data_IF_929131186168
#
_entry.id   IF_929131186168
#
_cell.length_a   1.000
_cell.length_b   1.000
_cell.length_c   1.000
_cell.angle_alpha   90.00
_cell.angle_beta   90.00
_cell.angle_gamma   90.00
#
_symmetry.space_group_name_H-M   'P 1'
#
loop_
_entity.id
_entity.type
_entity.pdbx_description
1 polymer ?
#
# COMPACT_ATOMS: atom_id res chain seq x y z
N UNK A 1 -33.32 25.01 1.55
CA UNK A 1 -32.64 25.12 0.67
C UNK A 1 -30.94 24.57 0.76
N UNK A 2 -30.33 24.60 2.12
CA UNK A 2 -28.79 24.54 2.15
C UNK A 2 -29.19 22.78 2.45
N UNK A 3 -30.05 22.11 2.86
CA UNK A 3 -30.45 20.83 3.69
C UNK A 3 -31.21 19.69 2.55
N UNK A 4 -31.79 20.34 1.50
CA UNK A 4 -31.75 19.78 0.21
C UNK A 4 -30.67 19.15 -0.67
N UNK A 5 -29.58 20.13 -0.81
CA UNK A 5 -28.51 20.13 -1.50
C UNK A 5 -27.38 18.60 -1.41
N UNK A 6 -27.55 19.03 0.15
CA UNK A 6 -26.36 17.66 0.91
C UNK A 6 -27.44 16.67 0.88
N UNK A 7 -28.71 16.19 1.00
CA UNK A 7 -29.43 14.93 0.74
C UNK A 7 -29.26 14.65 -0.95
N UNK A 8 -29.17 15.21 -1.64
CA UNK A 8 -28.98 15.52 -2.98
C UNK A 8 -27.77 14.65 -3.58
N UNK A 9 -26.75 15.56 -3.11
CA UNK A 9 -25.41 14.91 -2.54
C UNK A 9 -25.22 13.34 -2.63
N UNK A 10 -25.88 12.94 -1.37
CA UNK A 10 -25.76 11.59 -0.37
C UNK A 10 -26.40 10.74 -1.52
N UNK A 11 -27.74 11.01 -1.87
CA UNK A 11 -28.09 10.26 -3.01
C UNK A 11 -27.30 9.35 -4.09
N UNK A 12 -26.82 10.83 -4.63
CA UNK A 12 -25.83 10.81 -6.21
C UNK A 12 -24.28 9.37 -5.62
N UNK A 13 -23.99 9.78 -4.31
CA UNK A 13 -22.78 8.91 -3.97
C UNK A 13 -23.01 7.87 -3.63
N UNK A 14 -24.11 7.23 -3.23
CA UNK A 14 -25.08 6.03 -2.94
C UNK A 14 -25.31 5.36 -4.29
N UNK A 15 -25.80 6.36 -5.13
CA UNK A 15 -25.78 5.69 -6.50
C UNK A 15 -24.38 5.28 -7.14
N UNK A 16 -23.65 6.05 -6.97
CA UNK A 16 -21.94 6.13 -7.35
C UNK A 16 -21.82 4.95 -6.91
N UNK A 17 -21.52 4.60 -6.04
CA UNK A 17 -21.01 3.06 -4.75
C UNK A 17 -21.45 1.90 -5.53
N UNK A 18 -23.43 2.17 -5.62
CA UNK A 18 -23.78 0.94 -6.04
C UNK A 18 -23.33 0.74 -7.91
N UNK A 19 -23.14 1.08 -8.67
CA UNK A 19 -22.51 1.12 -9.72
C UNK A 19 -21.07 0.50 -9.89
N UNK A 20 -20.49 0.92 -9.66
CA UNK A 20 -19.06 0.47 -8.93
C UNK A 20 -19.00 -0.55 -8.02
N UNK A 21 -19.79 -0.97 -7.23
CA UNK A 21 -20.05 -2.31 -6.58
C UNK A 21 -20.67 -3.70 -8.02
N UNK A 22 -21.55 -3.14 -8.89
CA UNK A 22 -21.78 -3.99 -9.83
C UNK A 22 -20.76 -4.13 -11.06
N UNK A 23 -19.70 -3.24 -11.32
CA UNK A 23 -18.54 -2.97 -11.65
C UNK A 23 -17.44 -4.29 -11.37
N UNK A 24 -17.53 -3.87 -10.32
CA UNK A 24 -16.75 -4.40 -9.65
C UNK A 24 -17.16 -6.15 -9.40
N UNK A 25 -18.19 -6.51 -9.40
CA UNK A 25 -18.41 -8.03 -9.42
C UNK A 25 -19.24 -8.33 -10.85
N UNK A 26 -18.74 -7.79 -11.81
CA UNK A 26 -18.86 -7.93 -13.50
C UNK A 26 -17.31 -8.47 -13.63
N UNK A 27 -16.14 -7.36 -13.20
CA UNK A 27 -15.00 -8.02 -13.22
C UNK A 27 -14.70 -9.12 -12.57
N UNK A 28 -14.99 -9.24 -11.58
CA UNK A 28 -14.84 -10.86 -11.04
C UNK A 28 -15.11 -12.30 -11.69
N UNK A 29 -16.23 -11.87 -12.22
CA UNK A 29 -17.21 -13.04 -13.03
C UNK A 29 -16.17 -13.36 -14.55
N UNK A 30 -15.04 -12.32 -15.12
CA UNK A 30 -14.39 -12.80 -16.33
C UNK A 30 -13.29 -13.28 -16.11
N UNK A 31 -12.81 -12.96 -14.69
CA UNK A 31 -11.54 -13.84 -14.19
C UNK A 31 -11.14 -15.22 -14.61
N UNK A 32 -12.78 -15.83 -13.92
CA UNK A 32 -12.64 -17.36 -14.05
C UNK A 32 -13.04 -18.37 -15.19
N UNK A 33 -13.17 -18.23 -16.27
CA UNK A 33 -13.13 -18.40 -17.35
C UNK A 33 -11.54 -18.28 -18.45
N UNK A 34 -10.90 -17.47 -18.14
CA UNK A 34 -9.62 -17.79 -19.30
C UNK A 34 -8.24 -18.20 -18.65
N UNK A 35 -7.94 -18.92 -17.21
CA UNK A 35 -7.27 -19.32 -16.30
C UNK A 35 -6.45 -20.72 -15.91
N UNK A 36 -7.60 -21.55 -16.29
CA UNK A 36 -7.36 -23.12 -16.11
C UNK A 36 -7.09 -23.54 -17.39
N UNK A 37 -6.48 -22.97 -18.58
CA UNK A 37 -5.93 -23.94 -19.55
C UNK A 37 -4.13 -24.09 -19.79
N UNK A 38 -3.52 -23.71 -18.80
CA UNK A 38 -1.66 -23.69 -18.63
C UNK A 38 -1.05 -24.03 -18.44
N UNK A 39 -1.72 -24.78 -16.99
CA UNK A 39 -0.51 -25.31 -15.89
C UNK A 39 -0.69 -26.59 -15.86
N UNK A 40 -0.76 -27.97 -17.33
CA UNK A 40 -1.01 -29.18 -16.74
C UNK A 40 0.70 -29.81 -17.79
N UNK A 41 1.54 -28.97 -18.23
CA UNK A 41 2.63 -29.78 -19.08
C UNK A 41 4.24 -29.70 -18.45
N UNK A 42 4.48 -29.58 -17.06
CA UNK A 42 5.58 -29.78 -16.49
C UNK A 42 6.03 -29.97 -15.44
N UNK A 43 6.07 -31.42 -15.11
CA UNK A 43 6.59 -32.23 -14.01
C UNK A 43 6.48 -33.97 -14.10
N UNK A 44 6.41 -34.58 -15.22
CA UNK A 44 6.87 -35.77 -15.27
C UNK A 44 8.31 -36.12 -15.90
N UNK A 45 9.40 -36.44 -15.32
CA UNK A 45 10.27 -36.68 -15.47
C UNK A 45 11.40 -37.42 -13.84
N UNK A 46 12.05 -38.37 -14.34
CA UNK A 46 12.68 -39.03 -13.26
C UNK A 46 11.66 -39.04 -11.64
N UNK A 47 12.04 -40.92 -11.77
CA UNK A 47 11.77 -41.59 -10.61
C UNK A 47 12.11 -42.65 -11.35
N UNK A 48 13.38 -44.25 -11.20
CA UNK A 48 13.58 -45.43 -11.56
C UNK A 48 12.68 -46.59 -10.72
N UNK A 49 12.56 -47.64 -11.35
CA UNK A 49 12.08 -48.72 -11.48
C UNK A 49 12.32 -49.45 -9.94
N UNK A 50 12.11 -50.41 -9.27
CA UNK A 50 11.71 -51.72 -9.51
C UNK A 50 10.61 -53.01 -9.07
N UNK A 51 10.50 -53.29 -10.03
CA UNK A 51 9.36 -54.81 -9.88
C UNK A 51 8.85 -55.32 -8.68
N UNK A 52 7.58 -55.65 -9.08
CA UNK A 52 7.22 -56.94 -8.99
C UNK A 52 5.74 -57.31 -9.33
N UNK A 53 5.17 -58.18 -9.94
CA UNK A 53 4.02 -59.10 -9.78
C UNK A 53 2.54 -58.43 -9.82
N UNK A 54 1.30 -58.31 -9.94
CA UNK A 54 1.08 -59.25 -11.16
C UNK A 54 -0.12 -59.98 -10.70
N UNK A 55 -0.89 -59.49 -11.58
CA UNK A 55 -2.65 -60.03 -12.06
C UNK A 55 -3.17 -59.45 -13.08
N UNK A 56 -3.46 -60.07 -14.78
CA UNK A 56 -4.35 -59.47 -15.38
C UNK A 56 -5.50 -59.28 -14.81
N UNK A 57 -6.27 -58.14 -15.18
CA UNK A 57 -7.50 -58.30 -15.56
C UNK A 57 -7.96 -58.59 -17.03
N UNK A 58 -8.71 -59.52 -17.29
CA UNK A 58 -9.04 -59.88 -18.44
C UNK A 58 -10.22 -59.42 -18.78
N UNK A 59 -9.90 -58.33 -19.80
CA UNK A 59 -11.46 -57.43 -20.71
C UNK A 59 -12.08 -58.49 -21.59
N UNK A 60 -13.42 -58.71 -21.23
CA UNK A 60 -14.54 -59.25 -22.17
C UNK A 60 -15.36 -58.69 -22.62
N UNK A 61 -14.94 -58.06 -24.01
CA UNK A 61 -16.02 -57.62 -24.37
C UNK A 61 -16.91 -58.23 -24.69
N UNK A 62 -18.60 -58.04 -24.81
CA UNK A 62 -19.64 -58.37 -25.20
C UNK A 62 -20.38 -57.35 -25.78
N UNK A 63 -20.28 -57.69 -27.25
CA UNK A 63 -21.35 -56.95 -27.91
C UNK A 63 -22.82 -57.33 -27.88
N UNK A 64 -23.93 -56.45 -27.48
CA UNK A 64 -25.32 -56.63 -27.47
C UNK A 64 -25.99 -55.68 -27.86
N UNK A 65 -26.43 -55.75 -29.18
CA UNK A 65 -27.20 -54.93 -30.75
C UNK A 65 -28.13 -55.14 -29.53
N UNK A 66 -29.50 -53.63 -29.71
CA UNK A 66 -29.96 -53.75 -29.99
C UNK A 66 -31.14 -52.71 -28.27
N UNK A 67 -31.05 -51.45 -28.62
CA UNK A 67 -31.46 -50.18 -27.53
C UNK A 67 -32.65 -50.94 -26.63
N UNK A 68 -32.07 -50.87 -25.14
CA UNK A 68 -33.15 -50.38 -24.38
C UNK A 68 -32.70 -49.20 -23.15
N UNK A 69 -34.04 -48.32 -22.90
CA UNK A 69 -33.16 -47.20 -22.32
C UNK A 69 -34.03 -47.75 -20.69
N UNK A 70 -32.53 -47.29 -20.07
CA UNK A 70 -32.54 -47.71 -18.34
C UNK A 70 -32.88 -46.16 -17.89
N UNK A 71 -33.79 -46.22 -17.34
CA UNK A 71 -34.38 -44.83 -16.55
C UNK A 71 -33.59 -45.68 -14.92
N UNK A 72 -32.98 -45.04 -14.41
CA UNK A 72 -32.95 -45.12 -12.65
C UNK A 72 -32.63 -44.04 -11.75
N UNK A 73 -34.01 -43.91 -10.87
CA UNK A 73 -34.15 -42.56 -9.77
C UNK A 73 -33.36 -43.06 -8.91
N UNK A 74 -32.61 -41.76 -8.19
CA UNK A 74 -32.08 -41.78 -7.17
C UNK A 74 -31.71 -42.42 -6.45
N UNK A 75 -30.35 -42.44 -5.97
CA UNK A 75 -29.80 -42.42 -4.97
C UNK A 75 -28.74 -41.40 -4.80
N UNK A 76 -29.02 -40.30 -3.86
CA UNK A 76 -26.97 -39.65 -2.58
C UNK A 76 -26.97 -38.87 -3.34
N UNK A 77 -26.91 -37.85 -3.69
CA UNK A 77 -27.70 -36.43 -2.54
C UNK A 77 -26.17 -36.18 -1.08
N UNK A 78 -25.22 -37.36 -1.65
CA UNK A 78 -24.24 -37.11 -0.48
C UNK A 78 -22.35 -36.62 -0.96
N UNK A 79 -22.31 -36.34 -2.33
CA UNK A 79 -21.15 -35.85 -2.75
C UNK A 79 -21.01 -34.73 -3.32
N UNK A 80 -21.68 -33.54 -2.64
CA UNK A 80 -21.37 -32.32 -3.10
C UNK A 80 -21.06 -31.71 -1.44
N UNK A 81 -21.41 -32.01 -0.24
CA UNK A 81 -20.96 -30.89 0.80
C UNK A 81 -19.66 -30.62 1.72
N UNK A 82 -18.79 -31.96 1.14
CA UNK A 82 -17.16 -32.08 1.13
C UNK A 82 -16.78 -30.88 0.94
N UNK A 83 -16.96 -30.48 -0.38
CA UNK A 83 -15.66 -29.07 -1.10
C UNK A 83 -16.37 -27.94 -0.94
N UNK A 84 -16.87 -27.24 0.61
CA UNK A 84 -17.02 -26.08 0.44
C UNK A 84 -16.63 -25.42 1.88
N UNK A 85 -15.69 -25.52 2.42
CA UNK A 85 -14.70 -24.53 3.29
C UNK A 85 -13.17 -25.08 3.59
N UNK A 86 -12.51 -24.50 2.33
CA UNK A 86 -11.11 -23.51 2.60
C UNK A 86 -11.11 -22.34 2.47
N UNK A 87 -11.65 -21.82 3.86
CA UNK A 87 -11.31 -20.22 3.80
C UNK A 87 -10.54 -20.06 3.89
N UNK A 88 -9.63 -19.46 2.88
CA UNK A 88 -8.44 -19.09 2.71
C UNK A 88 -8.17 -17.45 3.70
N UNK A 89 -7.86 -17.97 4.92
CA UNK A 89 -7.97 -16.47 5.68
C UNK A 89 -6.84 -16.02 5.23
N UNK A 90 -6.91 -15.11 4.23
CA UNK A 90 -5.45 -14.34 3.98
C UNK A 90 -5.09 -12.92 5.37
N UNK A 91 -4.03 -13.70 5.90
CA UNK A 91 -3.56 -12.69 6.91
C UNK A 91 -2.85 -11.70 6.05
N UNK A 92 -3.28 -10.47 6.78
CA UNK A 92 -2.73 -9.11 6.38
C UNK A 92 -1.18 -8.92 7.21
N UNK A 93 -0.22 -9.51 6.32
CA UNK A 93 1.22 -9.01 7.08
C UNK A 93 1.30 -7.01 6.60
N UNK A 94 0.97 -6.79 8.16
CA UNK A 94 1.05 -5.28 8.17
C UNK A 94 2.75 -5.06 8.51
N UNK A 95 3.00 -4.25 7.49
CA UNK A 95 4.37 -3.76 7.87
C UNK A 95 4.62 -3.31 9.32
N UNK A 96 5.88 -4.09 9.98
CA UNK A 96 6.04 -3.74 11.46
C UNK A 96 6.60 -2.55 11.73
N UNK A 97 5.95 -1.58 12.51
CA UNK A 97 7.01 -0.30 13.25
C UNK A 97 7.54 -0.38 13.34
N UNK A 98 9.13 -0.36 12.86
CA UNK A 98 10.39 -0.42 13.60
C UNK A 98 10.69 0.14 15.03
N UNK A 99 11.47 -0.01 16.25
CA UNK A 99 11.33 0.50 17.48
C UNK A 99 11.93 1.90 17.27
N UNK A 100 11.25 3.01 18.61
CA UNK A 100 11.81 4.22 18.35
C UNK A 100 13.29 4.44 17.86
N UNK A 101 13.96 3.92 18.96
CA UNK A 101 15.21 3.99 18.13
C UNK A 101 15.96 4.14 17.40
N UNK A 102 15.44 3.18 16.67
CA UNK A 102 15.57 2.64 14.66
C UNK A 102 15.16 3.74 13.90
N UNK A 103 13.77 4.32 14.34
CA UNK A 103 13.41 4.87 13.90
C UNK A 103 13.94 6.58 13.77
N UNK A 104 14.35 6.52 14.72
CA UNK A 104 15.37 8.29 15.24
C UNK A 104 16.28 7.65 14.30
N UNK A 105 17.06 7.20 14.58
CA UNK A 105 18.20 6.74 13.47
C UNK A 105 18.59 6.77 12.30
N UNK A 106 17.56 5.91 11.73
CA UNK A 106 17.18 6.48 10.33
C UNK A 106 16.30 7.72 9.97
N UNK A 107 15.42 8.35 10.83
CA UNK A 107 14.66 9.82 10.56
C UNK A 107 16.04 10.38 9.79
N UNK A 108 17.08 10.51 11.24
CA UNK A 108 18.21 11.71 11.07
C UNK A 108 19.73 11.80 10.23
N UNK A 109 19.86 10.39 9.13
CA UNK A 109 20.58 10.50 8.51
C UNK A 109 20.04 11.51 7.06
N UNK A 110 18.79 11.87 7.30
CA UNK A 110 18.59 13.57 6.03
C UNK A 110 19.01 14.77 7.01
N UNK A 111 19.32 14.52 8.15
CA UNK A 111 20.39 15.53 8.69
C UNK A 111 21.94 15.93 8.67
N UNK A 112 22.44 17.03 8.45
CA UNK A 112 23.89 17.01 8.65
C UNK A 112 24.26 16.79 10.17
N UNK A 113 25.27 16.16 9.63
CA UNK A 113 25.83 15.51 11.09
C UNK A 113 25.79 16.42 12.39
N UNK A 114 25.94 17.59 12.53
CA UNK A 114 26.01 18.32 13.64
C UNK A 114 24.37 19.13 14.07
N UNK A 115 23.63 18.72 13.13
CA UNK A 115 22.39 18.59 13.76
C UNK A 115 21.63 18.06 14.30
N UNK A 116 21.87 16.39 13.89
CA UNK A 116 20.84 14.89 14.11
C UNK A 116 21.08 15.36 15.22
N UNK A 117 22.00 15.30 16.65
CA UNK A 117 21.57 15.04 17.86
C UNK A 117 20.32 16.25 18.55
N UNK A 118 19.95 17.03 17.85
CA UNK A 118 19.04 17.96 18.11
C UNK A 118 18.20 18.40 17.65
N UNK A 119 17.87 18.07 16.24
CA UNK A 119 16.80 17.83 15.46
C UNK A 119 15.24 17.43 16.53
N UNK A 120 14.56 17.40 16.05
CA UNK A 120 13.07 16.89 16.57
C UNK A 120 12.87 15.57 15.35
N UNK A 121 12.27 15.10 15.93
CA UNK A 121 12.30 13.77 15.47
C UNK A 121 10.30 13.03 15.17
N UNK A 122 10.10 13.01 14.32
CA UNK A 122 8.37 12.30 14.41
C UNK A 122 8.41 10.99 13.27
N UNK A 123 8.30 10.26 14.11
CA UNK A 123 7.54 8.81 13.21
C UNK A 123 6.70 8.26 13.31
N UNK A 124 6.54 6.99 13.83
CA UNK A 124 5.39 6.33 13.63
C UNK A 124 5.02 5.50 14.87
N UNK A 125 3.66 5.58 15.46
CA UNK A 125 3.01 4.77 16.65
C UNK A 125 3.17 3.19 16.34
N UNK A 126 2.45 2.15 16.82
CA UNK A 126 2.30 1.08 16.34
C UNK A 126 0.71 0.94 15.82
N UNK A 127 -0.12 2.06 15.45
CA UNK A 127 -0.94 2.42 14.51
C UNK A 127 -0.32 2.93 13.17
N UNK A 128 0.89 3.21 12.76
CA UNK A 128 1.61 3.47 11.75
C UNK A 128 0.62 5.31 11.93
N UNK A 129 0.64 5.97 13.13
CA UNK A 129 0.02 6.91 12.97
C UNK A 129 1.34 8.14 13.26
N UNK A 130 1.56 9.33 12.85
CA UNK A 130 2.68 10.06 13.38
C UNK A 130 2.48 10.59 14.36
N UNK A 131 4.07 9.94 15.21
CA UNK A 131 4.12 10.59 16.78
C UNK A 131 5.41 11.47 16.81
N UNK A 132 5.94 12.12 17.91
CA UNK A 132 6.59 13.06 18.28
C UNK A 132 7.77 11.96 18.85
N UNK A 133 8.66 11.30 18.22
CA UNK A 133 9.31 10.44 19.45
C UNK A 133 10.50 11.02 19.68
N UNK A 134 11.16 11.84 19.21
CA UNK A 134 12.03 12.94 20.17
C UNK A 134 11.87 14.38 20.38
N UNK A 135 11.42 14.72 20.78
CA UNK A 135 11.69 16.56 20.92
C UNK A 135 12.98 17.27 21.21
N UNK A 136 13.38 18.12 19.72
CA UNK A 136 14.41 18.54 19.73
C UNK A 136 14.61 19.75 20.44
N UNK A 137 16.14 20.17 20.05
CA UNK A 137 16.06 21.74 20.74
C UNK A 137 16.68 22.42 19.32
N UNK A 138 16.93 22.10 18.16
CA UNK A 138 17.94 22.38 17.28
C UNK A 138 16.43 22.92 16.56
N UNK A 139 16.67 23.58 15.07
CA UNK A 139 15.97 23.65 13.72
C UNK A 139 15.40 22.83 13.00
N UNK A 140 15.51 21.77 13.00
CA UNK A 140 15.50 20.66 12.07
C UNK A 140 13.98 20.22 12.60
N UNK A 141 13.33 18.91 12.10
CA UNK A 141 12.57 18.48 12.07
C UNK A 141 12.64 17.30 10.96
N UNK A 142 12.56 16.06 11.22
CA UNK A 142 12.65 15.00 10.54
C UNK A 142 11.77 14.10 10.78
N UNK A 143 11.30 13.48 9.68
CA UNK A 143 10.33 12.24 9.74
C UNK A 143 11.26 11.23 9.35
N UNK A 144 10.77 10.24 10.10
CA UNK A 144 11.31 8.40 9.74
C UNK A 144 10.24 7.92 8.74
N UNK A 145 11.15 7.18 8.47
CA UNK A 145 10.65 5.99 7.03
C UNK A 145 9.34 5.63 7.64
N UNK A 146 8.20 5.56 6.63
CA UNK A 146 6.81 4.70 6.79
C UNK A 146 6.91 3.21 5.77
N UNK A 147 7.04 2.74 6.78
CA UNK A 147 7.52 0.93 6.15
C UNK A 147 5.88 0.36 4.93
N UNK A 148 5.38 0.93 5.68
CA UNK A 148 4.34 0.95 4.17
C UNK A 148 4.40 1.33 2.86
N UNK A 149 5.60 1.92 2.29
CA UNK A 149 5.90 2.72 1.33
C UNK A 149 7.23 1.72 1.04
N UNK A 150 7.52 1.56 -0.50
CA UNK A 150 8.65 0.21 -0.92
C UNK A 150 9.26 1.61 -0.55
N UNK A 151 10.86 1.16 -0.30
CA UNK A 151 11.76 1.43 -0.32
C UNK A 151 12.42 2.77 0.94
N UNK A 152 13.04 2.73 1.25
CA UNK A 152 13.59 3.35 2.78
C UNK A 152 13.48 5.02 2.28
N UNK A 153 12.61 5.75 2.81
CA UNK A 153 12.83 7.20 3.06
C UNK A 153 12.42 8.12 3.93
N UNK A 154 13.36 9.04 4.01
CA UNK A 154 13.36 9.78 5.50
C UNK A 154 14.04 11.01 4.56
N UNK A 155 13.09 12.18 5.66
CA UNK A 155 13.19 13.52 5.68
C UNK A 155 13.51 14.77 6.40
N UNK A 156 14.46 15.88 6.42
CA UNK A 156 14.68 16.40 7.16
C UNK A 156 14.41 18.81 6.50
N UNK A 157 13.77 18.92 7.47
CA UNK A 157 13.43 20.17 7.31
C UNK A 157 13.27 21.23 7.89
N UNK A 158 13.22 22.96 7.72
CA UNK A 158 13.53 23.69 8.95
C UNK A 158 12.05 23.68 9.69
N UNK A 159 12.01 23.76 11.00
CA UNK A 159 10.97 23.81 11.58
C UNK A 159 9.78 24.59 11.26
N UNK A 160 10.50 26.18 10.36
CA UNK A 160 9.03 26.85 10.25
C UNK A 160 8.69 26.45 8.89
N UNK A 161 9.19 25.38 8.21
CA UNK A 161 7.65 24.76 7.19
C UNK A 161 7.35 23.67 7.52
N UNK A 162 6.97 23.47 9.13
CA UNK A 162 6.27 22.43 9.85
C UNK A 162 4.77 22.66 9.83
N UNK A 163 4.28 23.95 9.91
CA UNK A 163 2.67 23.96 9.68
C UNK A 163 2.05 23.58 8.42
N UNK A 164 3.34 24.07 6.80
CA UNK A 164 2.58 23.41 6.25
C UNK A 164 2.81 21.86 5.52
N UNK A 165 3.83 21.35 5.96
CA UNK A 165 3.61 19.50 6.15
C UNK A 165 3.60 18.73 6.89
N UNK A 166 3.02 19.28 8.54
CA UNK A 166 1.64 19.01 8.75
C UNK A 166 0.24 18.71 8.17
N UNK A 167 0.19 19.47 7.55
CA UNK A 167 -1.06 19.86 6.89
C UNK A 167 -1.56 19.02 5.87
N UNK A 168 -0.50 18.77 5.40
CA UNK A 168 0.29 17.78 4.09
C UNK A 168 -0.46 16.35 4.73
N UNK A 169 0.47 15.84 6.10
CA UNK A 169 0.07 14.50 6.40
C UNK A 169 -1.56 14.80 7.04
N UNK A 170 -2.24 15.70 7.96
CA UNK A 170 -3.35 15.52 8.04
C UNK A 170 -4.25 15.19 6.71
N UNK A 171 -4.00 15.99 5.80
CA UNK A 171 -4.91 16.11 4.87
C UNK A 171 -4.65 14.58 3.80
N UNK A 172 -3.61 13.83 3.53
CA UNK A 172 -3.34 12.65 3.42
C UNK A 172 -4.17 12.17 4.63
N UNK A 173 -4.00 11.69 5.48
CA UNK A 173 -4.87 10.70 6.43
C UNK A 173 -6.33 10.58 6.40
N UNK A 174 -6.66 12.02 5.21
CA UNK A 174 -8.49 12.18 4.97
C UNK A 174 -8.62 11.41 3.78
N UNK A 175 -7.61 10.92 3.15
CA UNK A 175 -7.77 10.40 1.74
C UNK A 175 -8.15 10.84 0.72
N UNK A 176 -7.72 12.28 0.59
CA UNK A 176 -8.46 13.39 -0.50
C UNK A 176 -8.21 12.88 -1.85
N UNK A 177 -8.61 12.07 -2.54
CA UNK A 177 -8.62 11.03 -3.97
C UNK A 177 -9.29 12.49 -4.76
N UNK A 178 -8.92 13.31 -5.84
CA UNK A 178 -9.30 14.14 -6.55
C UNK A 178 -8.95 15.70 -7.21
N UNK A 179 -8.29 16.39 -5.68
CA UNK A 179 -8.15 17.75 -5.71
C UNK A 179 -6.74 17.20 -5.16
N UNK A 180 -5.33 17.58 -5.42
CA UNK A 180 -4.20 17.32 -5.18
C UNK A 180 -4.27 18.19 -3.55
N UNK A 181 -3.64 17.53 -2.39
CA UNK A 181 -4.15 18.37 -1.17
C UNK A 181 -2.79 19.56 -1.38
N UNK A 182 -2.22 19.94 -2.22
CA UNK A 182 -1.33 21.30 -2.85
C UNK A 182 -2.87 22.46 -3.44
N UNK A 183 -3.74 21.92 -3.81
CA UNK A 183 -5.00 22.81 -3.99
C UNK A 183 -5.92 23.37 -3.10
N UNK A 184 -5.91 22.66 -1.64
CA UNK A 184 -6.38 22.50 -0.65
C UNK A 184 -5.36 23.57 0.36
N UNK A 185 -4.44 23.52 0.64
CA UNK A 185 -3.51 23.73 0.97
C UNK A 185 -2.93 25.33 0.64
N UNK A 186 -2.59 25.62 -0.75
CA UNK A 186 -2.52 26.82 -1.33
C UNK A 186 -3.66 27.64 -1.23
N UNK A 187 -4.98 27.44 -1.06
CA UNK A 187 -6.11 28.40 -0.57
C UNK A 187 -6.05 28.34 0.66
N UNK A 188 -5.69 27.86 1.68
CA UNK A 188 -5.40 27.89 3.13
C UNK A 188 -4.64 28.92 3.32
N UNK A 189 -3.01 28.96 2.49
CA UNK A 189 -2.47 29.84 2.21
C UNK A 189 -2.32 31.22 1.89
N UNK A 190 -2.93 31.42 0.75
CA UNK A 190 -3.87 32.71 0.12
C UNK A 190 -4.76 33.17 1.16
N UNK A 191 -5.74 32.70 2.00
CA UNK A 191 -6.55 32.76 2.62
C UNK A 191 -6.13 32.87 4.80
N UNK A 192 -4.73 32.96 4.22
CA UNK A 192 -3.64 33.18 5.64
C UNK A 192 -4.26 32.10 6.45
N UNK A 193 -4.66 31.11 6.39
CA UNK A 193 -5.36 30.37 7.51
C UNK A 193 -4.04 29.49 7.99
N UNK A 194 -3.52 28.87 6.12
CA UNK A 194 -2.10 27.64 6.90
C UNK A 194 -1.05 28.78 6.50
N UNK A 195 -0.14 28.62 7.71
CA UNK A 195 1.47 29.31 7.81
C UNK A 195 2.17 29.05 6.92
N UNK A 196 2.53 29.83 5.82
CA UNK A 196 3.66 29.71 5.04
C UNK A 196 4.83 30.28 5.42
N UNK A 197 6.56 29.89 5.60
CA UNK A 197 7.72 30.58 5.70
C UNK A 197 7.90 31.94 4.77
N UNK A 198 8.27 33.15 4.71
CA UNK A 198 8.30 33.60 4.00
C UNK A 198 9.56 33.17 3.17
N UNK A 199 10.87 33.40 4.04
CA UNK A 199 12.26 32.50 3.35
C UNK A 199 11.98 31.27 3.42
N UNK A 200 13.03 30.92 2.13
CA UNK A 200 13.15 30.05 1.44
C UNK A 200 13.32 28.58 2.03
N UNK A 201 13.03 27.92 2.14
CA UNK A 201 13.19 26.46 3.22
C UNK A 201 13.55 24.97 2.43
N UNK A 202 15.15 24.65 2.90
CA UNK A 202 15.34 23.49 2.59
C UNK A 202 14.85 22.60 2.99
N UNK A 203 14.55 21.47 2.37
CA UNK A 203 14.30 20.17 2.65
C UNK A 203 15.14 19.12 2.23
N UNK A 204 15.77 17.95 3.15
CA UNK A 204 17.07 17.24 2.34
C UNK A 204 15.85 15.80 2.57
N UNK A 205 16.45 14.85 1.64
CA UNK A 205 15.73 13.73 1.78
C UNK A 205 16.31 12.64 1.16
N UNK A 206 16.52 11.48 2.22
CA UNK A 206 17.66 10.48 2.11
C UNK A 206 16.65 9.27 1.39
N UNK A 207 16.91 8.64 0.18
CA UNK A 207 16.43 7.44 -0.25
C UNK A 207 17.09 6.82 -0.70
N UNK A 208 16.96 5.52 -0.47
CA UNK A 208 17.58 3.96 -0.70
C UNK A 208 16.89 3.00 -0.06
N UNK A 209 17.22 1.36 -0.66
CA UNK A 209 16.79 0.32 -0.18
C UNK A 209 16.46 -0.09 0.96
N UNK A 210 17.12 0.19 1.91
CA UNK A 210 16.99 -0.12 3.39
C UNK A 210 17.95 0.93 4.42
N UNK A 211 17.21 0.46 5.49
CA UNK A 211 18.21 1.22 6.54
C UNK A 211 18.85 0.08 7.33
N UNK A 212 20.14 0.14 7.70
CA UNK A 212 20.98 -1.24 8.64
C UNK A 212 21.12 -0.26 9.95
N UNK A 213 20.20 -0.60 10.95
CA UNK A 213 20.14 0.24 12.07
C UNK A 213 21.44 -0.09 12.97
N UNK A 214 22.67 -1.22 12.67
CA UNK A 214 23.34 -2.05 13.38
C UNK A 214 24.55 -0.95 13.11
N UNK A 215 24.53 -0.93 11.68
CA UNK A 215 26.18 0.65 10.96
C UNK A 215 25.46 1.79 10.81
N UNK A 216 24.25 2.26 10.65
CA UNK A 216 23.54 3.61 10.92
C UNK A 216 23.68 3.51 9.41
N UNK A 217 23.87 3.09 8.48
CA UNK A 217 23.70 3.35 7.29
C UNK A 217 22.82 3.09 6.46
N UNK A 218 22.66 3.99 5.19
CA UNK A 218 21.25 3.36 4.35
C UNK A 218 21.96 3.17 2.83
N UNK A 219 21.63 1.80 2.26
CA UNK A 219 21.75 1.16 1.42
C UNK A 219 21.56 1.84 0.59
N UNK A 220 22.40 1.74 -0.85
CA UNK A 220 22.04 2.47 -2.06
C UNK A 220 21.33 3.71 -2.15
N UNK A 221 21.90 4.79 -1.11
CA UNK A 221 21.32 5.69 -0.77
C UNK A 221 21.82 6.58 -1.77
N UNK A 222 20.48 7.72 -2.07
CA UNK A 222 20.54 8.80 -2.98
C UNK A 222 20.11 9.72 -1.59
N UNK A 223 20.66 11.24 -2.26
CA UNK A 223 20.12 11.92 -1.66
C UNK A 223 19.50 13.38 -2.18
N UNK A 224 18.13 13.92 -2.57
CA UNK A 224 17.27 14.86 -2.83
C UNK A 224 17.53 16.25 -2.37
N UNK A 225 17.31 17.39 -2.86
CA UNK A 225 16.94 18.39 -1.98
C UNK A 225 16.01 18.90 -2.59
N UNK A 226 15.33 19.55 -1.52
CA UNK A 226 13.82 19.79 -2.03
C UNK A 226 13.97 21.23 -1.67
N UNK A 227 13.82 23.11 -2.23
CA UNK A 227 13.87 24.07 -1.88
C UNK A 227 12.12 24.93 -2.31
N UNK A 228 11.73 25.03 -1.46
CA UNK A 228 10.20 25.73 -1.29
C UNK A 228 10.79 27.55 -0.88
N UNK A 229 10.67 27.56 -2.35
CA UNK A 229 10.01 29.21 -2.37
C UNK A 229 9.02 29.60 -2.45
N UNK A 230 8.42 29.97 -1.25
CA UNK A 230 7.00 30.51 -1.86
C UNK A 230 6.57 31.82 -1.84
N UNK A 231 5.64 31.98 -2.58
CA UNK A 231 5.68 33.03 -3.77
C UNK A 231 6.92 33.88 -4.80
N UNK A 232 7.41 32.79 -4.76
CA UNK A 232 8.69 32.95 -5.86
C UNK A 232 8.07 32.88 -7.46
N UNK A 233 8.59 33.42 -8.18
CA UNK A 233 8.37 33.84 -10.02
C UNK A 233 9.65 33.73 -9.84
N UNK A 234 9.50 32.88 -11.59
CA UNK A 234 10.67 32.47 -11.98
C UNK A 234 12.12 33.84 -12.71
N UNK A 235 11.34 34.80 -12.76
CA UNK A 235 12.10 36.22 -12.89
C UNK A 235 12.86 36.73 -11.23
N UNK A 236 12.47 36.00 -10.09
CA UNK A 236 12.40 36.24 -8.72
C UNK A 236 13.56 35.05 -8.60
N UNK A 237 13.53 34.34 -8.84
CA UNK A 237 14.77 32.74 -8.49
C UNK A 237 15.83 33.03 -9.93
N UNK A 238 15.76 32.94 -10.94
CA UNK A 238 16.18 32.89 -12.07
C UNK A 238 16.26 31.60 -12.50
N UNK A 239 15.08 30.53 -11.94
CA UNK A 239 15.07 29.28 -12.16
C UNK A 239 14.26 29.07 -13.44
#
# INVERSE_FOLDING_TARGET
MAVDARIEQLRAFREALATDLTAWQASQRTVTCDGLCGIASFLILHVRHPRRRGTGCRLRLRKTDGGAVISCHAMTSSLLIALGALAVTTFVVQAQVPAAEVQIAGAVQAAPPDQQATATVIGLDAQSKPVTLRKGTGVLVCLADDPRVDKFNVACYHKDLEPFMARGRELAALGTKGRGPEDLRWNEIKNGTLVMPKEPRLTTIVQGTAFDAATGTVADSYTRWVIYTPGATPESTGL
#
